data_IF_699263082376
#
_entry.id   IF_699263082376
#
_cell.length_a   1.000
_cell.length_b   1.000
_cell.length_c   1.000
_cell.angle_alpha   90.00
_cell.angle_beta   90.00
_cell.angle_gamma   90.00
#
_symmetry.space_group_name_H-M   'P 1'
#
loop_
_entity.id
_entity.type
_entity.pdbx_description
1 polymer ?
#
# COMPACT_ATOMS: atom_id res chain seq x y z
N UNK A 1 12.57 -15.58 4.70
CA UNK A 1 11.50 -15.17 3.65
C UNK A 1 10.74 -14.32 4.27
N UNK A 2 9.91 -13.03 3.86
CA UNK A 2 9.35 -12.00 3.90
C UNK A 2 8.06 -12.00 2.99
N UNK A 3 6.75 -11.29 3.35
CA UNK A 3 5.86 -11.43 2.56
C UNK A 3 4.68 -9.72 2.73
N UNK A 4 3.88 -9.56 1.25
CA UNK A 4 3.40 -8.32 1.59
C UNK A 4 3.40 -7.67 0.22
N UNK A 5 2.16 -6.84 0.49
CA UNK A 5 1.42 -5.99 -0.81
C UNK A 5 3.14 -4.61 -0.77
N UNK A 6 3.25 -3.91 0.35
CA UNK A 6 4.72 -2.82 0.38
C UNK A 6 4.26 -1.86 -0.44
N UNK A 7 2.90 -1.19 -0.41
CA UNK A 7 2.82 -0.16 -1.12
C UNK A 7 1.88 0.97 -0.47
N UNK A 8 2.28 1.71 -0.80
CA UNK A 8 3.32 1.84 -0.92
C UNK A 8 4.69 1.30 0.17
N UNK A 9 6.07 1.46 -0.42
CA UNK A 9 7.07 0.94 0.28
C UNK A 9 7.16 2.29 1.27
N UNK A 10 7.75 2.12 2.98
CA UNK A 10 7.90 3.20 3.73
C UNK A 10 9.12 2.94 4.73
N UNK A 11 9.62 3.18 5.36
CA UNK A 11 10.67 2.96 6.65
C UNK A 11 10.45 2.01 7.19
N UNK A 12 9.34 1.50 7.56
CA UNK A 12 9.16 0.59 8.27
C UNK A 12 9.22 -0.51 7.84
N UNK A 13 9.01 -1.03 6.42
CA UNK A 13 9.28 -1.87 5.66
C UNK A 13 10.92 -2.40 5.52
N UNK A 14 11.57 -1.32 5.23
CA UNK A 14 13.01 -1.48 5.19
C UNK A 14 13.22 -1.78 6.51
N UNK A 15 12.98 -1.37 7.71
CA UNK A 15 13.42 -2.17 9.27
C UNK A 15 12.94 -3.37 8.96
N UNK A 16 11.92 -3.72 8.86
CA UNK A 16 11.51 -5.34 9.14
C UNK A 16 12.50 -5.83 8.04
N UNK A 17 12.83 -5.64 6.46
CA UNK A 17 13.79 -6.23 5.82
C UNK A 17 14.93 -6.38 6.64
N UNK A 18 15.44 -5.06 7.18
CA UNK A 18 16.57 -5.57 7.83
C UNK A 18 16.65 -6.35 8.81
N UNK A 19 15.94 -6.53 9.64
CA UNK A 19 15.72 -7.02 11.02
C UNK A 19 15.32 -8.72 10.26
N UNK A 20 14.62 -9.16 9.22
CA UNK A 20 14.25 -10.65 8.67
C UNK A 20 15.51 -10.50 7.66
N UNK A 21 16.96 -9.89 7.67
CA UNK A 21 17.72 -10.42 6.87
C UNK A 21 18.94 -10.87 8.01
N UNK A 22 18.89 -10.34 8.82
CA UNK A 22 19.66 -10.99 10.31
C UNK A 22 19.51 -12.34 10.36
N UNK A 23 17.99 -12.92 10.34
CA UNK A 23 17.56 -14.17 10.53
C UNK A 23 18.43 -15.33 9.54
N UNK A 24 18.98 -14.99 8.82
CA UNK A 24 19.45 -15.73 7.80
C UNK A 24 20.47 -15.16 6.72
N UNK A 25 20.58 -16.16 5.74
CA UNK A 25 21.87 -16.00 4.64
C UNK A 25 21.09 -14.86 3.63
N UNK A 26 20.38 -15.15 3.15
CA UNK A 26 19.22 -14.66 2.27
C UNK A 26 17.87 -14.31 2.68
N UNK A 27 18.18 -12.92 2.28
CA UNK A 27 16.48 -12.49 2.11
C UNK A 27 15.60 -12.85 0.94
N UNK A 28 14.73 -13.71 0.74
CA UNK A 28 13.23 -13.27 0.37
C UNK A 28 12.75 -12.56 0.27
N UNK A 29 12.17 -11.83 -0.71
CA UNK A 29 10.77 -11.12 -0.43
C UNK A 29 9.60 -11.36 -1.55
N UNK A 30 8.62 -12.20 -0.96
CA UNK A 30 7.48 -12.38 -1.32
C UNK A 30 6.45 -11.46 -1.83
N UNK A 31 6.35 -10.80 -3.31
CA UNK A 31 5.39 -9.71 -3.25
C UNK A 31 4.43 -9.83 -4.16
N UNK A 32 3.27 -9.59 -3.41
CA UNK A 32 2.05 -9.79 -3.43
C UNK A 32 1.54 -9.22 -5.22
N UNK A 33 0.68 -9.96 -5.55
CA UNK A 33 0.30 -9.37 -7.18
C UNK A 33 -0.61 -8.31 -6.96
N UNK A 34 -0.62 -7.40 -8.18
CA UNK A 34 -2.01 -6.14 -8.55
C UNK A 34 -3.08 -6.52 -8.09
N UNK A 35 -3.60 -8.11 -8.07
CA UNK A 35 -4.53 -8.37 -8.23
C UNK A 35 -5.21 -8.30 -6.35
N UNK A 36 -4.44 -9.09 -5.65
CA UNK A 36 -4.58 -9.22 -4.13
C UNK A 36 -4.75 -7.94 -3.81
N UNK A 37 -3.91 -6.67 -3.95
CA UNK A 37 -4.24 -5.07 -4.00
C UNK A 37 -5.26 -4.75 -4.29
N UNK A 38 -6.03 -5.52 -5.41
CA UNK A 38 -7.23 -4.81 -5.82
C UNK A 38 -8.22 -5.19 -4.46
N UNK A 39 -8.32 -6.86 -4.27
CA UNK A 39 -9.02 -7.12 -3.35
C UNK A 39 -8.84 -6.95 -1.78
N UNK A 40 -7.50 -6.46 -1.65
CA UNK A 40 -7.23 -5.55 -0.38
C UNK A 40 -7.85 -4.08 0.05
N UNK A 41 -7.29 -3.26 -1.13
CA UNK A 41 -7.33 -1.89 -1.15
C UNK A 41 -8.50 -1.19 -2.04
N UNK A 42 -8.86 -1.78 -3.33
CA UNK A 42 -9.75 -1.20 -4.28
C UNK A 42 -8.52 -1.02 -5.40
N UNK A 43 -7.23 -0.69 -4.99
CA UNK A 43 -6.41 -0.51 -6.19
C UNK A 43 -5.01 -0.48 -5.75
N UNK A 44 -3.64 -0.90 -6.87
CA UNK A 44 -2.68 -0.60 -6.20
C UNK A 44 -2.34 0.86 -6.17
N UNK A 45 -1.30 1.45 -5.45
CA UNK A 45 -0.72 2.69 -6.04
C UNK A 45 0.45 2.68 -6.75
N UNK A 46 1.03 1.46 -6.43
CA UNK A 46 2.31 1.57 -7.64
C UNK A 46 2.17 -0.06 -7.88
N UNK A 47 2.17 -0.42 -9.77
CA UNK A 47 1.97 -1.56 -10.44
C UNK A 47 3.40 -2.25 -9.70
N UNK A 48 2.80 -3.88 -9.58
CA UNK A 48 3.85 -4.83 -9.39
C UNK A 48 5.36 -4.92 -9.89
N UNK A 49 5.27 -4.35 -10.88
CA UNK A 49 6.41 -4.20 -11.72
C UNK A 49 7.45 -2.80 -10.81
N UNK A 50 6.79 -1.94 -10.68
CA UNK A 50 7.40 -0.68 -10.12
C UNK A 50 7.91 -1.47 -8.06
N UNK A 51 6.99 -1.91 -7.79
CA UNK A 51 7.04 -2.60 -6.43
C UNK A 51 8.18 -3.15 -6.36
N UNK A 52 8.49 -4.38 -7.32
CA UNK A 52 9.17 -5.02 -7.09
C UNK A 52 10.92 -4.84 -8.04
N UNK A 53 10.92 -3.45 -8.81
CA UNK A 53 11.97 -3.03 -8.82
C UNK A 53 12.39 -1.90 -7.62
N UNK A 54 12.02 -1.87 -7.39
CA UNK A 54 12.07 -0.54 -6.25
C UNK A 54 12.93 -1.76 -4.82
N UNK A 55 12.21 -2.88 -4.75
CA UNK A 55 12.75 -3.82 -3.16
C UNK A 55 13.52 -4.35 -3.55
N UNK A 56 13.60 -4.79 -4.82
CA UNK A 56 15.39 -5.46 -5.77
C UNK A 56 16.32 -4.51 -5.69
N UNK A 57 15.99 -3.07 -5.43
CA UNK A 57 17.30 -2.24 -5.51
C UNK A 57 17.87 -1.53 -4.01
N UNK A 58 16.76 -2.78 -2.72
CA UNK A 58 17.65 -2.57 -1.41
C UNK A 58 18.59 -3.47 -1.17
N UNK A 59 19.67 -2.90 -0.68
CA UNK A 59 20.79 -3.97 -0.63
C UNK A 59 20.56 -5.29 0.19
N UNK A 60 19.78 -4.95 1.34
CA UNK A 60 19.22 -6.18 2.18
C UNK A 60 18.17 -7.04 1.25
N UNK A 61 18.06 -7.08 0.46
CA UNK A 61 17.19 -7.83 -0.27
C UNK A 61 17.97 -8.78 -1.30
N UNK A 62 18.09 -10.52 -1.49
CA UNK A 62 18.67 -11.36 -1.98
C UNK A 62 18.05 -11.17 -3.64
N UNK A 63 16.49 -11.28 -2.85
CA UNK A 63 16.03 -12.14 -4.43
C UNK A 63 14.43 -11.25 -4.11
N UNK A 64 13.68 -10.92 -4.83
CA UNK A 64 11.93 -10.90 -5.31
C UNK A 64 11.37 -11.67 -5.77
N UNK A 65 10.68 -12.33 -5.20
CA UNK A 65 9.52 -13.81 -6.02
C UNK A 65 7.91 -12.79 -5.95
N UNK A 66 7.40 -13.52 -7.43
CA UNK A 66 6.50 -13.69 -7.27
C UNK A 66 5.03 -14.69 -6.59
N UNK A 67 4.32 -15.12 -6.42
CA UNK A 67 3.43 -15.92 -5.76
C UNK A 67 1.83 -16.28 -5.91
N UNK A 68 1.53 -17.05 -6.24
CA UNK A 68 0.11 -17.30 -6.03
C UNK A 68 -0.19 -16.86 -4.90
N UNK A 69 -1.42 -15.73 -4.98
CA UNK A 69 -1.68 -15.56 -3.63
C UNK A 69 -3.56 -15.22 -3.84
N UNK A 70 -3.98 -15.91 -4.89
CA UNK A 70 -5.88 -16.11 -4.98
C UNK A 70 -6.02 -16.62 -3.84
N UNK A 71 -5.57 -17.37 -3.20
CA UNK A 71 -6.24 -17.62 -1.60
C UNK A 71 -6.18 -16.87 -0.92
N UNK A 72 -5.24 -15.45 -0.56
CA UNK A 72 -4.97 -14.80 0.23
C UNK A 72 -4.48 -14.99 1.16
N UNK A 73 -3.24 -15.82 1.34
CA UNK A 73 -2.83 -16.45 1.94
C UNK A 73 -0.69 -16.34 1.02
N UNK A 74 -0.07 -16.70 2.08
CA UNK A 74 1.95 -16.80 1.08
C UNK A 74 1.72 -17.46 1.18
N UNK A 75 0.95 -18.80 1.45
CA UNK A 75 1.21 -20.27 1.12
C UNK A 75 2.12 -20.52 0.16
N UNK A 76 1.68 -19.74 -0.98
CA UNK A 76 2.93 -19.90 -2.50
C UNK A 76 4.23 -19.36 -2.71
N UNK A 77 4.12 -18.28 -1.19
CA UNK A 77 5.72 -17.44 -1.38
C UNK A 77 6.81 -19.13 -0.65
N UNK A 78 6.01 -19.31 0.24
CA UNK A 78 6.92 -20.59 1.34
C UNK A 78 6.80 -21.58 0.12
N UNK A 79 5.86 -21.96 -0.19
CA UNK A 79 6.02 -23.45 -1.34
C UNK A 79 7.02 -23.02 -2.49
N UNK A 80 7.57 -21.94 -3.06
CA UNK A 80 8.17 -21.93 -4.60
C UNK A 80 9.51 -21.59 -4.00
N UNK A 81 9.83 -20.93 -2.91
CA UNK A 81 11.37 -20.36 -1.91
C UNK A 81 11.81 -21.48 -2.05
N UNK A 82 10.79 -22.65 -1.18
CA UNK A 82 11.42 -24.33 -1.21
C UNK A 82 12.00 -25.05 -2.40
N UNK A 83 10.70 -25.11 -3.36
CA UNK A 83 11.18 -25.28 -4.48
C UNK A 83 12.15 -24.86 -5.46
N UNK A 84 12.50 -23.44 -5.72
CA UNK A 84 13.41 -22.74 -6.10
C UNK A 84 15.00 -23.84 -5.39
N UNK A 85 15.21 -22.94 -4.43
CA UNK A 85 16.32 -23.68 -3.83
C UNK A 85 16.70 -25.33 -3.21
N UNK A 86 15.88 -25.90 -3.09
CA UNK A 86 16.00 -26.92 -2.77
C UNK A 86 16.33 -27.03 -1.31
N UNK A 87 17.36 -27.68 -0.78
CA UNK A 87 17.69 -28.40 0.30
C UNK A 87 17.93 -26.84 1.34
N UNK A 88 17.21 -25.99 1.41
CA UNK A 88 17.13 -24.83 2.49
C UNK A 88 16.41 -25.40 3.67
N UNK A 89 16.56 -24.36 4.50
CA UNK A 89 15.60 -23.86 5.74
C UNK A 89 15.37 -22.67 5.34
N UNK A 90 13.58 -22.61 5.15
CA UNK A 90 13.21 -21.79 5.35
C UNK A 90 12.49 -20.55 6.58
N UNK A 91 13.41 -19.75 6.94
CA UNK A 91 12.63 -18.96 7.66
C UNK A 91 11.66 -17.87 7.36
N UNK A 92 10.58 -18.13 7.63
CA UNK A 92 8.94 -17.09 7.27
C UNK A 92 9.09 -16.19 8.52
N UNK A 93 9.41 -15.01 8.50
CA UNK A 93 9.81 -13.73 9.42
C UNK A 93 8.42 -13.33 8.75
N UNK A 94 7.43 -12.58 10.16
CA UNK A 94 6.50 -12.11 10.00
C UNK A 94 6.25 -10.70 11.23
N UNK A 95 6.21 -9.36 10.62
CA UNK A 95 6.26 -8.54 11.30
C UNK A 95 4.71 -8.07 11.80
N UNK A 96 4.41 -6.68 12.94
CA UNK A 96 3.48 -6.37 13.43
C UNK A 96 3.06 -7.35 14.56
N UNK A 97 1.25 -7.52 14.60
CA UNK A 97 0.76 -8.59 15.51
C UNK A 97 0.59 -9.43 14.61
N UNK A 98 1.41 -9.97 14.21
CA UNK A 98 0.78 -11.80 13.26
C UNK A 98 1.61 -12.38 14.68
N UNK A 99 0.74 -13.73 14.71
CA UNK A 99 1.45 -14.90 15.79
C UNK A 99 0.92 -15.93 15.14
N UNK A 100 1.15 -17.21 15.51
CA UNK A 100 0.92 -18.32 14.73
C UNK A 100 -0.67 -18.64 14.77
N UNK A 101 -1.98 -18.37 15.80
CA UNK A 101 -3.06 -18.23 15.48
C UNK A 101 -3.61 -17.13 14.39
N UNK A 102 -3.28 -16.50 14.29
CA UNK A 102 -3.52 -15.19 13.18
C UNK A 102 -2.52 -15.55 11.85
N UNK A 103 -1.73 -16.22 11.36
CA UNK A 103 -0.87 -16.56 10.53
C UNK A 103 -1.19 -17.98 9.72
N UNK A 104 -2.10 -18.02 8.76
CA UNK A 104 -2.81 -19.24 7.96
C UNK A 104 -1.59 -20.43 7.62
N UNK A 105 -0.01 -19.65 7.08
CA UNK A 105 0.74 -20.62 6.67
C UNK A 105 1.37 -21.15 7.68
N UNK A 106 0.76 -20.87 9.15
CA UNK A 106 1.24 -21.79 10.44
C UNK A 106 0.65 -23.16 10.30
N UNK A 107 -0.65 -23.27 10.35
CA UNK A 107 -1.31 -24.57 9.94
C UNK A 107 -1.11 -25.58 8.84
N UNK A 108 -0.35 -25.07 7.56
CA UNK A 108 0.40 -25.53 6.57
C UNK A 108 1.22 -26.27 7.14
N UNK A 109 2.43 -25.20 7.61
CA UNK A 109 4.23 -25.64 7.60
C UNK A 109 4.71 -25.27 8.73
N UNK A 110 3.75 -25.41 9.78
CA UNK A 110 4.09 -25.21 11.06
C UNK A 110 4.89 -25.88 11.51
N UNK A 111 4.63 -27.40 11.23
CA UNK A 111 5.21 -28.61 12.07
C UNK A 111 6.14 -29.58 11.21
N UNK A 112 6.87 -28.19 9.65
CA UNK A 112 7.78 -28.93 9.04
C UNK A 112 8.98 -28.67 9.81
N UNK A 113 9.94 -29.92 9.42
CA UNK A 113 11.34 -29.62 10.44
C UNK A 113 12.24 -28.37 9.72
N UNK A 114 11.86 -28.04 8.09
CA UNK A 114 12.81 -27.03 7.18
C UNK A 114 11.74 -26.01 6.94
N UNK A 115 10.33 -25.18 7.66
CA UNK A 115 10.11 -24.53 7.67
C UNK A 115 10.15 -23.66 9.30
N UNK A 116 10.91 -22.91 9.47
CA UNK A 116 10.53 -21.95 10.47
C UNK A 116 9.57 -20.61 10.73
N UNK A 117 8.68 -20.56 11.61
CA UNK A 117 8.27 -19.31 11.93
C UNK A 117 8.51 -18.08 13.05
N UNK A 118 8.67 -17.13 12.44
CA UNK A 118 9.97 -16.25 13.53
C UNK A 118 8.52 -14.68 13.32
N UNK A 119 8.11 -13.80 14.61
CA UNK A 119 7.03 -13.38 14.73
C UNK A 119 7.60 -11.80 15.65
N UNK A 120 7.12 -10.63 15.14
CA UNK A 120 7.90 -9.67 15.47
C UNK A 120 8.80 -9.14 15.20
N UNK A 121 8.93 -9.11 14.02
CA UNK A 121 10.23 -9.21 13.40
C UNK A 121 10.20 -7.47 12.92
N UNK A 122 11.43 -7.02 13.34
CA UNK A 122 11.11 -5.35 12.88
C UNK A 122 10.37 -4.47 14.36
N UNK A 123 10.19 -5.27 14.99
CA UNK A 123 9.61 -4.62 16.73
C UNK A 123 8.12 -4.55 16.38
N UNK A 124 7.93 -4.15 17.63
CA UNK A 124 6.15 -4.11 17.93
C UNK A 124 5.70 -2.58 17.04
N UNK A 125 6.12 -2.06 17.52
CA UNK A 125 5.87 -0.70 17.15
C UNK A 125 5.73 -0.03 15.73
N UNK A 126 4.62 -0.20 15.30
CA UNK A 126 4.23 -0.09 13.71
C UNK A 126 4.43 1.92 13.13
N UNK A 127 5.74 2.23 13.26
CA UNK A 127 5.90 3.53 12.92
C UNK A 127 5.17 4.24 12.01
N UNK A 128 5.06 2.81 11.17
CA UNK A 128 4.25 3.60 9.81
C UNK A 128 3.26 2.53 9.06
N UNK A 129 2.70 2.96 8.24
CA UNK A 129 2.00 2.59 7.18
C UNK A 129 1.44 2.69 5.91
N UNK A 130 1.12 1.88 5.42
CA UNK A 130 1.23 2.44 3.38
C UNK A 130 -0.55 2.83 3.51
N UNK A 131 -1.72 2.01 4.42
CA UNK A 131 -2.64 3.10 4.35
C UNK A 131 -2.79 4.50 4.99
N UNK A 132 -1.81 4.68 6.02
CA UNK A 132 -1.68 5.79 7.11
C UNK A 132 -1.09 6.88 5.99
N UNK A 133 -0.18 6.57 5.42
CA UNK A 133 0.67 7.46 4.18
C UNK A 133 -0.71 7.86 2.77
N UNK A 134 -1.19 6.85 2.77
CA UNK A 134 -2.33 7.14 1.33
C UNK A 134 -3.22 8.07 1.73
N UNK A 135 -3.83 7.89 2.68
CA UNK A 135 -5.11 8.40 3.18
C UNK A 135 -4.67 10.00 4.22
N UNK A 136 -3.04 10.12 4.46
CA UNK A 136 -2.93 11.14 4.90
C UNK A 136 -2.66 12.30 3.81
N UNK A 137 -1.63 11.60 2.43
CA UNK A 137 -1.96 12.30 1.04
C UNK A 137 -3.03 12.24 0.66
N UNK A 138 -4.21 11.79 0.24
CA UNK A 138 -5.64 12.28 -0.08
C UNK A 138 -6.23 12.75 0.93
N UNK A 139 -6.14 13.29 2.14
CA UNK A 139 -6.90 13.93 2.91
C UNK A 139 -5.63 15.50 3.20
N UNK A 140 -4.64 15.77 2.45
CA UNK A 140 -3.68 16.50 2.52
C UNK A 140 -4.38 17.54 2.01
N UNK A 141 -4.53 19.16 2.89
CA UNK A 141 -4.94 20.22 2.02
C UNK A 141 -3.71 20.81 1.17
N UNK A 142 -4.12 21.44 0.03
CA UNK A 142 -3.67 22.20 -0.71
C UNK A 142 -3.91 23.82 -0.53
N UNK A 143 -3.63 24.37 0.46
CA UNK A 143 -3.42 25.78 0.36
C UNK A 143 -3.29 26.92 -0.95
N UNK A 144 -4.11 27.48 -1.12
CA UNK A 144 -4.06 29.31 -1.96
C UNK A 144 -4.23 29.62 -1.88
N UNK A 145 -4.25 31.39 -2.06
CA UNK A 145 -4.64 32.38 -1.60
C UNK A 145 -6.50 32.82 -1.36
N UNK A 146 -6.98 32.14 -2.25
CA UNK A 146 -8.58 31.78 -2.38
C UNK A 146 -9.07 31.26 -1.00
N UNK A 147 -8.17 29.88 -0.32
CA UNK A 147 -8.52 28.96 0.32
C UNK A 147 -7.61 27.74 0.32
N UNK A 148 -8.30 26.74 0.31
CA UNK A 148 -7.59 25.34 0.43
C UNK A 148 -9.25 24.24 -0.40
N UNK A 149 -8.38 23.34 -0.79
CA UNK A 149 -8.69 21.92 -1.97
C UNK A 149 -8.02 20.87 -0.88
N UNK A 150 -9.23 19.91 -0.85
CA UNK A 150 -8.88 18.53 -0.54
C UNK A 150 -9.50 17.49 -1.35
N UNK A 151 -9.17 16.31 -1.70
CA UNK A 151 -9.63 14.90 -2.08
C UNK A 151 -10.39 14.29 -1.17
N UNK A 152 -11.51 14.44 -1.29
CA UNK A 152 -12.27 13.19 -0.12
C UNK A 152 -12.72 11.28 -0.48
N UNK A 153 -12.69 11.49 -2.34
CA UNK A 153 -12.72 10.42 -2.89
C UNK A 153 -12.10 10.74 -4.17
N UNK A 154 -11.56 9.34 -4.94
CA UNK A 154 -11.11 9.36 -6.47
C UNK A 154 -11.64 8.23 -6.54
N UNK A 155 -12.13 8.11 -7.90
CA UNK A 155 -12.64 6.46 -8.59
C UNK A 155 -12.31 6.50 -9.89
N UNK A 156 -10.74 6.76 -10.57
CA UNK A 156 -10.52 7.10 -11.73
C UNK A 156 -11.38 6.09 -12.60
N UNK A 157 -11.77 4.71 -12.28
CA UNK A 157 -12.19 3.29 -12.82
C UNK A 157 -13.61 3.66 -13.23
N UNK A 158 -14.05 4.59 -12.15
CA UNK A 158 -15.36 5.06 -12.35
C UNK A 158 -15.88 6.54 -12.95
N UNK A 159 -15.02 6.91 -13.17
CA UNK A 159 -14.82 8.61 -13.73
C UNK A 159 -15.13 9.97 -13.25
N UNK A 160 -14.86 9.87 -11.48
CA UNK A 160 -15.31 10.63 -10.68
C UNK A 160 -14.18 10.95 -9.91
N UNK A 161 -14.89 12.33 -9.19
CA UNK A 161 -13.59 12.85 -8.45
C UNK A 161 -14.54 13.69 -7.45
N UNK A 162 -14.37 13.33 -6.06
CA UNK A 162 -14.84 14.07 -5.15
C UNK A 162 -13.76 15.17 -4.44
N UNK A 163 -14.37 16.20 -4.32
CA UNK A 163 -13.10 16.82 -3.88
C UNK A 163 -14.07 18.28 -2.74
N UNK A 164 -13.62 18.24 -1.87
CA UNK A 164 -13.72 19.99 -0.60
C UNK A 164 -13.04 20.96 -0.68
N UNK A 165 -13.56 22.20 -1.10
CA UNK A 165 -12.86 23.40 -1.41
C UNK A 165 -13.74 24.13 -0.37
N UNK A 166 -12.68 25.10 0.40
CA UNK A 166 -12.99 26.12 1.41
C UNK A 166 -12.54 27.40 0.49
N UNK A 167 -13.56 28.25 0.54
CA UNK A 167 -12.97 29.33 -0.15
C UNK A 167 -13.26 30.56 1.58
N UNK A 168 -12.09 31.75 1.59
CA UNK A 168 -12.27 32.12 2.88
C UNK A 168 -12.91 33.25 1.96
N UNK A 169 -13.71 34.31 3.36
CA UNK A 169 -14.35 35.35 3.22
C UNK A 169 -13.76 35.84 1.91
N UNK A 170 -14.58 36.59 1.08
CA UNK A 170 -14.06 37.82 0.71
C UNK A 170 -13.05 37.53 -1.12
N UNK A 171 -12.89 35.68 -0.82
CA UNK A 171 -11.75 35.30 -1.66
C UNK A 171 -13.03 34.59 -2.65
N UNK A 172 -12.10 34.50 -4.00
CA UNK A 172 -12.92 34.16 -5.17
C UNK A 172 -12.16 32.85 -5.75
N UNK A 173 -12.47 31.82 -6.04
CA UNK A 173 -11.83 30.67 -7.43
C UNK A 173 -11.79 31.81 -8.84
N UNK A 174 -10.66 31.40 -9.81
CA UNK A 174 -10.15 31.36 -10.54
C UNK A 174 -11.31 31.08 -11.93
N UNK A 175 -11.42 31.93 -12.53
CA UNK A 175 -12.52 31.29 -14.16
C UNK A 175 -11.98 30.42 -14.66
N UNK A 176 -12.44 29.07 -14.66
CA UNK A 176 -12.15 28.18 -15.50
C UNK A 176 -13.15 27.54 -16.35
N UNK A 177 -12.86 26.94 -17.47
CA UNK A 177 -13.72 26.32 -18.56
C UNK A 177 -12.84 25.05 -18.66
N UNK A 178 -13.95 23.64 -18.31
CA UNK A 178 -13.92 22.86 -19.19
C UNK A 178 -14.37 22.40 -19.82
N UNK A 179 -13.46 20.64 -20.77
CA UNK A 179 -13.94 21.06 -21.85
C UNK A 179 -14.24 19.43 -22.14
N UNK A 180 -13.73 18.83 -20.89
CA UNK A 180 -13.47 17.05 -21.26
C UNK A 180 -14.17 16.49 -19.81
N UNK A 181 -14.76 17.26 -18.93
CA UNK A 181 -15.43 16.91 -17.65
C UNK A 181 -16.77 17.91 -17.14
N UNK A 182 -17.88 17.28 -16.65
CA UNK A 182 -18.82 18.28 -15.78
C UNK A 182 -18.31 18.13 -14.57
N UNK A 183 -19.36 19.11 -13.92
CA UNK A 183 -18.79 19.11 -12.18
C UNK A 183 -20.44 19.42 -11.87
N UNK A 184 -20.37 18.74 -10.55
CA UNK A 184 -21.57 19.06 -9.80
C UNK A 184 -21.28 19.61 -8.61
N UNK A 185 -21.76 20.93 -7.79
CA UNK A 185 -21.13 21.67 -6.71
C UNK A 185 -22.51 21.60 -6.20
N UNK A 186 -21.67 21.23 -4.85
CA UNK A 186 -22.87 21.00 -3.98
C UNK A 186 -22.26 22.34 -2.69
N UNK A 187 -23.07 23.13 -1.71
CA UNK A 187 -22.57 23.98 -0.70
C UNK A 187 -22.98 23.74 0.45
N UNK A 188 -22.29 23.03 1.07
CA UNK A 188 -22.13 22.47 2.59
C UNK A 188 -22.50 23.54 3.26
N UNK A 189 -21.85 24.89 3.35
CA UNK A 189 -21.55 25.96 4.29
C UNK A 189 -21.66 27.38 3.08
N UNK A 190 -22.53 28.45 4.17
CA UNK A 190 -22.44 29.30 3.77
C UNK A 190 -23.03 29.66 2.08
N UNK A 191 -22.66 31.24 1.53
CA UNK A 191 -23.28 31.73 0.04
C UNK A 191 -22.05 31.61 -0.80
N UNK A 192 -22.47 30.76 -2.02
CA UNK A 192 -21.29 31.40 -3.04
C UNK A 192 -22.13 31.81 -4.05
N UNK A 193 -21.61 32.89 -5.34
CA UNK A 193 -22.17 33.36 -6.07
C UNK A 193 -21.52 32.66 -7.38
N UNK A 194 -22.35 32.21 -8.34
CA UNK A 194 -21.29 31.34 -9.42
C UNK A 194 -22.16 32.24 -10.69
N UNK A 195 -21.06 32.70 -11.47
CA UNK A 195 -21.28 33.57 -12.28
C UNK A 195 -21.24 32.53 -13.49
N UNK A 196 -22.40 32.52 -14.16
CA UNK A 196 -23.04 30.77 -15.37
C UNK A 196 -23.41 31.78 -16.71
N UNK A 197 -22.56 32.74 -16.78
CA UNK A 197 -22.78 33.39 -18.13
C UNK A 197 -22.26 32.19 -19.57
N UNK A 198 -22.90 31.57 -20.01
CA UNK A 198 -22.34 30.97 -20.87
C UNK A 198 -23.03 31.76 -21.87
N UNK A 199 -22.07 31.69 -23.31
CA UNK A 199 -22.71 32.25 -24.12
C UNK A 199 -21.59 31.38 -25.62
#
# INVERSE_FOLDING_TARGET
LVTGGFDPLHSGHIEYFKAAKQLGDKLVVGLNSDEWLIRKKGRPFMSFQERSKIISALECVDTVISFDDSDDTARGAIYKTLATHGNIKVIFANGGDRNNTTTPEYKTYGDLRYVDFVFGVGGDYKANSSSWILDEWKTQKTERDWGYWRVLDDKPDKGYKVKELVIYPGKSLSDQKHFKRSEEWNVLEGTVKMDTEWN
#
